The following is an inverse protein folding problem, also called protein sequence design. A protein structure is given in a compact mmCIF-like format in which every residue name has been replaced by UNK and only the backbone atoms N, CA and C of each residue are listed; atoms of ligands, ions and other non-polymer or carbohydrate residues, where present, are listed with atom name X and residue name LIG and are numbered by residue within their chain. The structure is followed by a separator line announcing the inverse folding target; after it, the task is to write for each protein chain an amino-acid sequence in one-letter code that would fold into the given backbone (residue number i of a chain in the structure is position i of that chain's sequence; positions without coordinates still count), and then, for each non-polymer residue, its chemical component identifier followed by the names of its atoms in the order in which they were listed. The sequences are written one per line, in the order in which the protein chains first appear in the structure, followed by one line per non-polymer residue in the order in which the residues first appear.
data_IF_832044079702
#
_entry.id   IF_832044079702
#
_cell.length_a   1.000
_cell.length_b   1.000
_cell.length_c   1.000
_cell.angle_alpha   90.00
_cell.angle_beta   90.00
_cell.angle_gamma   90.00
#
_symmetry.space_group_name_H-M   'P 1'
#
loop_
_entity.id
_entity.type
_entity.pdbx_description
1 polymer ?
#
# COMPACT_ATOMS: atom_id res chain seq x y z
N UNK A 1 74.81 -30.47 -3.40
CA UNK A 1 74.13 -29.57 -2.30
C UNK A 1 73.72 -28.44 -2.48
N UNK A 2 72.33 -28.66 -3.37
CA UNK A 2 71.54 -27.30 -4.46
C UNK A 2 70.48 -26.88 -3.13
N UNK A 3 70.65 -26.02 -2.71
CA UNK A 3 69.19 -25.11 -1.54
C UNK A 3 68.78 -24.09 -2.61
N UNK A 4 67.80 -25.24 -2.74
CA UNK A 4 66.20 -23.95 -3.41
C UNK A 4 65.60 -22.99 -2.89
N UNK A 5 65.97 -22.03 -3.21
CA UNK A 5 65.26 -20.87 -2.65
C UNK A 5 63.35 -20.94 -3.16
N UNK A 6 62.40 -21.00 -2.08
CA UNK A 6 61.39 -20.82 -2.03
C UNK A 6 60.80 -19.55 -2.31
N UNK A 7 60.17 -19.36 -3.99
CA UNK A 7 59.65 -17.74 -4.15
C UNK A 7 58.61 -17.34 -3.23
N UNK A 8 58.56 -16.43 -2.86
CA UNK A 8 57.44 -16.17 -1.91
C UNK A 8 56.25 -15.79 -2.80
N UNK A 9 54.93 -16.16 -2.71
CA UNK A 9 54.03 -16.05 -3.22
C UNK A 9 53.15 -14.22 -2.87
N UNK A 10 53.47 -13.48 -3.97
CA UNK A 10 52.50 -12.29 -3.55
C UNK A 10 51.21 -12.22 -3.16
N UNK A 11 50.65 -12.10 -1.87
CA UNK A 11 49.37 -11.90 -2.01
C UNK A 11 49.17 -10.82 -2.58
N UNK A 12 48.15 -10.56 -3.70
CA UNK A 12 47.27 -9.77 -4.23
C UNK A 12 46.23 -9.45 -2.95
N UNK A 13 46.16 -8.06 -3.22
CA UNK A 13 45.25 -7.36 -1.96
C UNK A 13 43.62 -7.99 -2.69
N UNK A 14 43.34 -8.60 -1.48
CA UNK A 14 41.42 -8.52 -1.92
C UNK A 14 40.84 -7.62 -2.61
N UNK A 15 40.11 -8.11 -3.75
CA UNK A 15 39.54 -6.67 -4.14
C UNK A 15 38.39 -6.53 -3.16
N UNK A 16 38.10 -5.68 -2.25
CA UNK A 16 36.81 -4.93 -1.75
C UNK A 16 35.88 -4.90 -2.82
N UNK A 17 35.00 -5.50 -2.70
CA UNK A 17 34.18 -4.96 -3.42
C UNK A 17 33.14 -4.33 -2.73
N UNK A 18 33.40 -2.90 -3.07
CA UNK A 18 32.71 -1.60 -2.73
C UNK A 18 31.25 -1.78 -2.76
N UNK A 19 30.59 -2.47 -1.87
CA UNK A 19 29.28 -2.55 -2.37
C UNK A 19 28.68 -1.36 -2.30
N UNK A 20 28.23 -0.72 -3.78
CA UNK A 20 27.80 0.55 -3.85
C UNK A 20 26.66 1.41 -2.79
N UNK A 21 27.05 2.06 -2.49
CA UNK A 21 25.79 2.84 -1.11
C UNK A 21 24.54 3.08 -1.94
N UNK A 22 23.43 2.47 -1.50
CA UNK A 22 22.10 2.35 -1.68
C UNK A 22 21.95 3.72 -1.25
N UNK A 23 20.75 4.61 -1.65
CA UNK A 23 20.18 5.75 -1.46
C UNK A 23 18.78 5.97 -1.10
N UNK A 24 18.28 6.35 0.01
CA UNK A 24 16.83 6.60 0.47
C UNK A 24 16.33 7.98 0.38
N UNK A 25 15.10 8.03 -0.43
CA UNK A 25 14.28 9.40 0.25
C UNK A 25 13.54 9.11 0.85
N UNK A 26 13.12 9.91 2.07
CA UNK A 26 12.05 9.83 2.96
C UNK A 26 11.36 11.16 3.04
N UNK A 27 9.81 10.53 2.74
CA UNK A 27 8.68 11.31 2.55
C UNK A 27 7.72 11.39 3.88
N UNK A 28 8.01 11.81 4.97
CA UNK A 28 6.88 12.27 5.97
C UNK A 28 7.29 13.65 6.60
N UNK A 29 5.73 14.57 7.31
CA UNK A 29 5.96 15.64 8.14
C UNK A 29 6.45 15.72 9.41
N UNK A 30 6.37 14.18 10.24
CA UNK A 30 6.78 14.23 11.53
C UNK A 30 8.22 14.18 11.72
N UNK A 31 8.72 15.12 12.20
CA UNK A 31 10.25 15.59 12.80
C UNK A 31 10.53 13.60 13.46
N UNK A 32 10.02 13.70 14.48
CA UNK A 32 9.69 12.72 15.25
C UNK A 32 9.97 10.91 14.42
N UNK A 33 9.63 10.92 13.36
CA UNK A 33 9.29 9.76 12.75
C UNK A 33 10.68 9.91 11.86
N UNK A 34 11.05 10.96 11.27
CA UNK A 34 12.19 11.00 10.42
C UNK A 34 13.56 10.81 11.33
N UNK A 35 13.52 11.43 12.63
CA UNK A 35 14.92 11.07 13.32
C UNK A 35 15.07 9.66 13.78
N UNK A 36 13.35 9.15 14.03
CA UNK A 36 13.73 7.67 14.43
C UNK A 36 14.16 6.90 13.00
N UNK A 37 13.73 7.03 12.25
CA UNK A 37 14.41 5.99 10.72
C UNK A 37 15.42 6.61 10.88
N UNK A 38 16.31 7.97 10.83
CA UNK A 38 17.75 8.72 10.30
C UNK A 38 18.44 8.12 11.51
N UNK A 39 18.25 7.51 12.60
CA UNK A 39 19.31 6.83 12.98
C UNK A 39 19.02 5.68 13.39
N UNK A 40 17.62 4.85 12.91
CA UNK A 40 18.08 3.13 12.63
C UNK A 40 18.94 2.89 11.71
N UNK A 41 18.61 4.02 10.09
CA UNK A 41 19.39 3.63 9.29
C UNK A 41 21.16 3.53 9.65
N UNK A 42 21.44 4.72 10.51
CA UNK A 42 22.99 4.85 10.78
C UNK A 42 23.32 4.23 11.48
N UNK A 43 21.87 3.67 12.72
CA UNK A 43 22.55 2.62 13.46
C UNK A 43 23.02 0.60 13.45
N UNK A 44 21.84 0.43 12.09
CA UNK A 44 21.64 -1.18 11.70
C UNK A 44 22.20 -0.96 10.24
N UNK A 45 21.81 -0.08 9.19
CA UNK A 45 21.44 0.15 7.78
C UNK A 45 23.21 0.46 6.84
N UNK A 46 24.23 -0.27 7.62
CA UNK A 46 25.59 0.17 7.04
C UNK A 46 25.14 0.11 5.48
N UNK A 47 25.41 1.37 4.98
CA UNK A 47 25.79 1.35 3.50
C UNK A 47 24.80 1.84 2.97
N UNK A 48 23.46 2.45 3.59
CA UNK A 48 22.42 3.30 2.62
C UNK A 48 22.38 4.69 3.49
N UNK A 49 22.55 5.62 2.62
CA UNK A 49 22.79 6.75 2.64
C UNK A 49 21.40 7.52 2.34
N UNK A 50 21.05 8.12 3.64
CA UNK A 50 19.63 9.30 3.39
C UNK A 50 19.84 10.68 2.42
N UNK A 51 19.47 10.60 1.44
CA UNK A 51 20.23 11.81 0.51
C UNK A 51 18.93 12.80 0.66
N UNK A 52 17.60 12.20 1.50
CA UNK A 52 16.61 13.42 1.83
C UNK A 52 15.91 12.87 3.11
N UNK A 53 15.00 14.04 3.86
CA UNK A 53 14.63 13.86 5.05
C UNK A 53 13.38 14.62 4.72
N UNK A 54 12.27 14.70 4.51
CA UNK A 54 11.34 15.84 4.99
C UNK A 54 10.01 15.79 4.42
N UNK A 55 8.89 16.60 4.40
CA UNK A 55 7.69 16.35 4.10
C UNK A 55 8.13 16.22 2.21
N UNK A 56 7.05 15.99 1.52
CA UNK A 56 6.28 16.47 -0.21
C UNK A 56 6.68 18.01 -0.56
N UNK A 57 6.20 18.88 -0.08
CA UNK A 57 6.68 19.97 -1.06
C UNK A 57 7.77 20.21 -0.86
N UNK A 58 9.24 19.54 0.48
CA UNK A 58 10.48 20.09 -0.08
C UNK A 58 10.73 19.75 -0.67
N UNK A 59 10.98 18.30 -0.57
CA UNK A 59 10.97 17.50 -1.83
C UNK A 59 11.12 17.25 -3.00
N UNK A 60 10.08 17.98 -3.45
CA UNK A 60 9.58 18.29 -4.75
C UNK A 60 9.93 19.43 -5.15
N UNK A 61 10.37 20.40 -4.60
CA UNK A 61 11.16 21.69 -5.14
C UNK A 61 13.07 21.45 -4.86
N UNK A 62 13.31 20.32 -4.02
CA UNK A 62 14.58 19.82 -3.88
C UNK A 62 14.93 19.68 -5.90
N UNK A 63 16.53 19.35 -5.07
CA UNK A 63 17.37 18.89 -6.38
C UNK A 63 17.97 17.92 -6.42
N UNK A 64 17.55 16.92 -5.49
CA UNK A 64 17.98 15.75 -5.27
C UNK A 64 18.63 14.95 -6.39
N UNK A 65 19.41 14.25 -6.55
CA UNK A 65 20.09 13.48 -7.29
C UNK A 65 19.57 12.25 -7.31
N UNK A 66 18.79 11.72 -7.95
CA UNK A 66 17.92 10.27 -7.59
C UNK A 66 18.81 8.99 -8.77
N UNK A 67 20.33 8.67 -8.81
CA UNK A 67 20.46 7.34 -9.04
C UNK A 67 20.78 6.51 -7.98
N UNK A 68 20.23 5.32 -7.81
CA UNK A 68 20.30 4.24 -6.81
C UNK A 68 19.75 4.51 -5.65
N UNK A 69 19.01 5.35 -5.78
CA UNK A 69 17.99 5.71 -5.01
C UNK A 69 16.07 4.98 -4.54
N UNK A 70 15.60 4.63 -3.46
CA UNK A 70 14.45 3.86 -3.01
C UNK A 70 14.25 4.87 -2.16
N UNK A 71 12.60 5.16 -2.43
CA UNK A 71 11.95 5.95 -1.48
C UNK A 71 10.86 4.85 -0.70
N UNK A 72 10.77 5.99 0.57
CA UNK A 72 10.41 5.33 1.63
C UNK A 72 9.11 6.76 1.62
N UNK A 73 7.67 6.13 1.55
CA UNK A 73 6.49 7.06 2.51
C UNK A 73 5.60 6.32 3.01
N UNK A 74 5.30 7.77 3.80
CA UNK A 74 3.88 7.40 4.43
C UNK A 74 2.97 7.68 4.37
N UNK A 75 1.79 6.76 4.24
CA UNK A 75 0.57 7.34 4.48
C UNK A 75 -0.36 8.53 5.89
N UNK A 76 0.38 8.04 6.78
CA UNK A 76 -0.18 8.75 7.93
C UNK A 76 -0.58 10.16 7.62
N UNK A 77 -1.90 11.03 7.80
CA UNK A 77 -2.27 12.10 7.73
C UNK A 77 -2.18 12.60 6.16
N UNK A 78 -2.06 11.75 5.17
CA UNK A 78 -2.47 12.00 4.25
C UNK A 78 -3.59 11.14 3.30
N UNK A 79 -4.40 12.17 2.48
CA UNK A 79 -5.22 11.62 1.69
C UNK A 79 -4.78 10.01 0.49
N UNK A 80 -5.81 9.76 -0.24
CA UNK A 80 -5.44 8.79 -0.89
C UNK A 80 -4.96 9.12 -2.35
N UNK A 81 -5.36 10.73 -2.79
CA UNK A 81 -5.22 11.15 -3.59
C UNK A 81 -3.83 12.13 -3.44
N UNK A 82 -3.08 12.30 -2.32
CA UNK A 82 -1.97 12.73 -1.80
C UNK A 82 -0.85 11.45 -2.01
N UNK A 83 -1.13 10.49 -1.92
CA UNK A 83 -0.19 9.05 -1.51
C UNK A 83 -0.14 8.63 -3.08
N UNK A 84 -1.47 8.68 -3.97
CA UNK A 84 -1.35 8.22 -4.83
C UNK A 84 -0.68 8.70 -5.85
N UNK A 85 -0.80 10.25 -6.03
CA UNK A 85 0.34 11.63 -6.71
C UNK A 85 1.71 10.93 -6.09
N UNK A 86 2.23 10.88 -4.68
CA UNK A 86 3.43 10.60 -4.85
C UNK A 86 4.08 9.91 -5.23
N UNK A 87 3.50 8.45 -5.26
CA UNK A 87 3.74 6.95 -5.52
C UNK A 87 3.61 7.04 -7.25
N UNK A 88 2.68 7.54 -7.82
CA UNK A 88 2.91 8.43 -9.60
C UNK A 88 3.76 8.34 -9.62
N UNK A 89 4.80 10.12 -9.06
CA UNK A 89 5.76 10.45 -9.05
C UNK A 89 6.81 9.49 -9.19
N UNK A 90 7.32 8.76 -8.39
CA UNK A 90 8.30 8.43 -8.17
C UNK A 90 8.47 6.80 -8.98
N UNK A 91 7.29 6.62 -9.77
CA UNK A 91 6.90 5.38 -10.39
C UNK A 91 7.46 5.90 -11.73
N UNK A 92 7.39 7.03 -12.19
CA UNK A 92 7.22 7.86 -13.46
C UNK A 92 9.16 8.07 -13.62
N UNK A 93 9.40 8.10 -12.68
CA UNK A 93 11.31 8.02 -12.43
C UNK A 93 11.55 6.59 -12.05
N UNK A 94 10.81 5.48 -12.43
CA UNK A 94 11.26 4.55 -11.99
C UNK A 94 12.21 4.14 -10.65
N UNK A 95 11.99 4.46 -9.77
CA UNK A 95 12.41 4.43 -7.94
C UNK A 95 11.47 4.16 -7.40
N UNK A 96 11.71 2.33 -6.79
CA UNK A 96 11.08 1.64 -5.99
C UNK A 96 10.81 2.10 -5.21
N UNK A 97 9.72 1.98 -4.53
CA UNK A 97 9.19 2.79 -3.42
C UNK A 97 8.79 1.79 -2.17
N UNK A 98 8.99 1.79 -0.87
CA UNK A 98 8.35 1.31 0.42
C UNK A 98 7.03 1.94 0.95
N UNK A 99 6.33 1.52 0.86
CA UNK A 99 5.07 2.40 1.85
C UNK A 99 4.59 1.52 3.15
N UNK A 100 4.91 2.37 3.75
CA UNK A 100 4.33 2.46 5.50
C UNK A 100 2.88 3.28 5.45
N UNK A 101 2.03 2.01 5.26
CA UNK A 101 0.64 2.15 5.31
C UNK A 101 0.37 1.91 6.50
N UNK A 102 -1.27 3.25 6.75
CA UNK A 102 -1.61 3.34 8.25
C UNK A 102 -3.36 2.33 7.92
N UNK A 103 -3.39 1.80 8.79
CA UNK A 103 -4.57 0.84 8.66
C UNK A 103 -5.79 1.70 8.61
N UNK A 104 -5.97 2.25 9.87
CA UNK A 104 -7.14 3.53 9.77
C UNK A 104 -7.21 4.33 8.39
N UNK A 105 -6.73 4.39 7.77
CA UNK A 105 -6.75 4.57 5.93
C UNK A 105 -7.75 4.02 5.09
N UNK A 106 -8.78 3.77 4.91
CA UNK A 106 -10.18 3.50 4.28
C UNK A 106 -9.64 3.33 2.48
N UNK A 107 -8.52 2.91 2.35
CA UNK A 107 -7.38 2.93 1.12
C UNK A 107 -6.99 2.03 0.40
N UNK A 108 -7.62 1.73 -0.82
CA UNK A 108 -7.16 0.64 -1.98
C UNK A 108 -5.79 0.51 -1.79
N UNK A 109 -5.08 -0.37 -1.28
CA UNK A 109 -3.58 -1.18 -1.33
C UNK A 109 -3.32 -1.85 -3.01
N UNK A 110 -4.80 -2.15 -3.14
CA UNK A 110 -4.52 -2.97 -4.12
C UNK A 110 -4.67 -1.78 -5.37
N UNK A 111 -5.13 -0.86 -5.31
CA UNK A 111 -4.59 0.04 -6.54
C UNK A 111 -3.23 0.97 -6.93
N UNK A 112 -3.02 0.76 -5.51
CA UNK A 112 -1.67 1.02 -5.09
C UNK A 112 -0.49 0.57 -5.58
N UNK A 113 -0.78 -0.78 -5.51
CA UNK A 113 -0.19 -1.97 -5.68
C UNK A 113 -0.14 -2.25 -7.48
N UNK A 114 -0.94 -1.88 -8.66
CA UNK A 114 -1.15 -1.72 -9.53
C UNK A 114 0.08 -0.74 -10.20
N UNK A 115 0.54 0.27 -9.40
CA UNK A 115 1.15 1.63 -9.31
C UNK A 115 2.75 1.25 -9.51
N UNK A 116 2.92 -0.18 -9.85
CA UNK A 116 4.70 -0.16 -9.72
C UNK A 116 5.17 -0.98 -8.46
N UNK A 117 6.24 -1.40 -8.63
CA UNK A 117 6.76 -2.25 -7.48
C UNK A 117 7.58 -1.70 -6.09
N UNK A 118 6.07 -1.86 -5.19
CA UNK A 118 6.17 -1.43 -4.16
C UNK A 118 6.16 -2.40 -2.61
N UNK A 119 7.11 -2.20 -2.07
CA UNK A 119 7.33 -2.96 -0.76
C UNK A 119 6.27 -2.75 0.10
N UNK A 120 5.00 -2.73 0.82
CA UNK A 120 4.07 -2.48 1.87
C UNK A 120 4.34 -2.95 3.16
N UNK A 121 4.48 -2.37 3.89
CA UNK A 121 4.44 -2.71 5.56
C UNK A 121 3.29 -2.03 6.14
N UNK A 122 2.92 -2.36 7.73
CA UNK A 122 2.13 -1.33 8.26
C UNK A 122 2.74 -0.15 9.14
N UNK A 123 2.56 0.86 9.33
CA UNK A 123 2.87 2.09 10.01
C UNK A 123 3.50 1.61 11.45
N UNK A 124 3.14 0.70 11.93
CA UNK A 124 3.82 0.13 13.45
C UNK A 124 3.91 -1.25 13.17
N UNK A 125 4.76 -2.02 12.37
CA UNK A 125 5.17 -3.01 11.84
C UNK A 125 6.15 -2.83 12.81
N UNK A 126 7.30 -4.16 13.19
CA UNK A 126 8.26 -4.32 14.21
C UNK A 126 9.70 -4.15 12.57
N UNK A 127 10.79 -3.41 13.30
CA UNK A 127 11.62 -3.28 12.91
C UNK A 127 12.42 -4.01 12.38
N UNK A 128 12.37 -5.26 12.27
CA UNK A 128 13.04 -6.37 11.67
C UNK A 128 11.84 -6.34 9.99
N UNK A 129 10.44 -6.53 10.71
CA UNK A 129 9.74 -6.11 9.45
C UNK A 129 9.69 -5.45 8.47
N UNK A 130 10.24 -3.87 8.90
CA UNK A 130 10.55 -2.84 8.13
C UNK A 130 12.40 -3.09 7.32
N UNK A 131 12.55 -3.34 8.35
CA UNK A 131 13.89 -3.66 7.95
C UNK A 131 14.46 -5.13 6.65
N UNK A 132 13.09 -5.96 6.60
CA UNK A 132 12.97 -7.00 5.73
C UNK A 132 12.42 -6.08 4.72
N UNK A 133 11.91 -5.68 4.58
CA UNK A 133 10.98 -4.61 3.28
C UNK A 133 12.29 -4.18 2.57
N UNK A 134 12.67 -2.99 3.22
CA UNK A 134 14.03 -2.35 2.81
C UNK A 134 14.67 -3.36 2.04
N UNK A 135 15.14 -4.48 2.22
CA UNK A 135 16.06 -5.21 2.06
C UNK A 135 15.64 -5.97 0.53
N UNK A 136 14.41 -6.53 0.50
CA UNK A 136 13.68 -6.71 -0.63
C UNK A 136 13.13 -5.65 -1.64
N UNK A 137 13.43 -4.66 -1.24
CA UNK A 137 13.40 -3.31 -2.30
C UNK A 137 14.84 -3.60 -3.18
N UNK A 138 16.16 -3.02 -2.10
CA UNK A 138 17.57 -2.88 -2.62
C UNK A 138 17.90 -3.87 -3.50
N UNK A 139 17.22 -5.58 -3.12
CA UNK A 139 18.02 -6.24 -3.45
C UNK A 139 17.20 -6.93 -4.83
N UNK A 140 16.06 -7.21 -4.59
CA UNK A 140 15.08 -7.44 -5.52
C UNK A 140 14.33 -6.64 -6.44
N UNK A 141 13.65 -5.58 -6.31
CA UNK A 141 12.93 -4.97 -6.65
C UNK A 141 11.56 -5.16 -7.64
N UNK A 142 11.37 -6.32 -6.90
CA UNK A 142 10.21 -6.48 -6.72
C UNK A 142 8.56 -6.46 -5.93
N UNK A 143 7.34 -6.26 -6.10
CA UNK A 143 6.51 -6.14 -4.98
C UNK A 143 6.19 -7.09 -4.16
N UNK A 144 6.50 -6.69 -2.64
CA UNK A 144 6.76 -6.93 -1.12
C UNK A 144 5.50 -6.60 -0.81
N UNK A 145 5.26 -7.87 0.72
CA UNK A 145 4.34 -7.49 1.36
C UNK A 145 3.92 -7.81 2.72
N UNK A 146 4.60 -7.18 3.71
CA UNK A 146 3.74 -7.98 5.53
C UNK A 146 3.25 -9.25 5.75
N UNK A 147 2.99 -9.84 6.15
CA UNK A 147 2.23 -10.97 6.24
C UNK A 147 0.93 -10.52 6.91
N UNK A 148 0.80 -9.60 7.33
CA UNK A 148 0.02 -8.56 8.27
C UNK A 148 -0.78 -7.96 6.85
N UNK A 149 -0.08 -7.53 5.90
CA UNK A 149 -0.66 -6.65 4.69
C UNK A 149 -1.24 -7.66 3.44
N UNK A 150 -0.76 -8.96 3.67
CA UNK A 150 -1.19 -10.35 2.65
C UNK A 150 -2.60 -10.82 3.33
N UNK A 151 -2.60 -10.40 4.47
CA UNK A 151 -3.94 -10.80 5.42
C UNK A 151 -5.00 -9.68 5.00
N UNK A 152 -4.79 -8.93 5.46
CA UNK A 152 -5.63 -8.06 5.13
C UNK A 152 -6.10 -7.88 3.69
N UNK A 153 -5.59 -7.80 2.45
CA UNK A 153 -5.85 -7.88 1.22
C UNK A 153 -5.97 -9.32 0.77
N UNK A 154 -6.08 -10.40 1.91
CA UNK A 154 -6.94 -11.72 1.32
C UNK A 154 -8.48 -11.48 1.90
N UNK A 155 -8.30 -10.94 3.53
CA UNK A 155 -9.71 -11.09 3.74
C UNK A 155 -10.38 -9.72 2.46
N UNK A 156 -9.93 -9.10 2.34
CA UNK A 156 -10.29 -7.81 1.61
C UNK A 156 -11.39 -8.69 0.23
N UNK A 157 -10.24 -9.83 -0.40
CA UNK A 157 -10.64 -10.45 -1.45
C UNK A 157 -12.08 -11.23 -1.14
N UNK A 158 -12.09 -11.77 0.74
CA UNK A 158 -13.13 -12.84 0.77
C UNK A 158 -14.71 -11.15 1.30
N UNK A 159 -14.38 -10.36 1.27
CA UNK A 159 -15.30 -9.54 1.97
C UNK A 159 -16.01 -8.21 1.35
N UNK A 160 -15.45 -8.17 -0.16
CA UNK A 160 -16.02 -7.61 -1.46
C UNK A 160 -17.36 -8.18 -2.06
N UNK A 161 -18.36 -8.33 -1.55
CA UNK A 161 -19.30 -8.76 -2.31
C UNK A 161 -19.38 -8.13 -3.28
N UNK A 162 -19.49 -8.90 -4.78
CA UNK A 162 -19.53 -8.42 -5.78
C UNK A 162 -20.96 -8.61 -6.39
N UNK A 163 -21.90 -7.17 -6.03
CA UNK A 163 -23.21 -7.27 -6.23
C UNK A 163 -22.73 -7.00 -8.31
N UNK A 164 -23.86 -7.64 -8.25
CA UNK A 164 -24.45 -7.46 -10.06
C UNK A 164 -25.26 -5.60 -10.15
N UNK A 165 -25.35 -5.19 -11.40
CA UNK A 165 -25.71 -3.89 -11.49
C UNK A 165 -27.39 -3.80 -11.36
N UNK A 166 -27.77 -5.06 -11.06
CA UNK A 166 -29.35 -4.45 -10.61
C UNK A 166 -29.52 -4.91 -9.24
N UNK A 167 -28.45 -5.47 -8.78
CA UNK A 167 -28.63 -6.01 -7.22
C UNK A 167 -28.10 -4.25 -6.39
N UNK A 168 -27.21 -4.00 -7.31
CA UNK A 168 -26.27 -2.93 -6.76
C UNK A 168 -27.31 -1.53 -6.54
N UNK A 169 -28.28 -1.54 -8.08
CA UNK A 169 -29.13 -0.65 -8.42
C UNK A 169 -30.44 -0.71 -7.38
N UNK A 170 -30.46 -1.46 -6.97
CA UNK A 170 -31.92 -1.57 -6.05
C UNK A 170 -31.56 -1.97 -5.07
N UNK A 171 -30.57 -1.84 -4.48
CA UNK A 171 -29.91 -1.75 -2.79
C UNK A 171 -29.58 -0.25 -2.63
N UNK A 172 -29.02 0.26 -3.62
CA UNK A 172 -29.18 1.54 -3.68
C UNK A 172 -30.25 2.57 -3.32
N UNK A 173 -31.30 2.25 -4.35
CA UNK A 173 -32.64 3.19 -4.11
C UNK A 173 -33.35 2.26 -2.68
N UNK A 174 -33.22 1.20 -2.50
CA UNK A 174 -34.25 0.72 -1.23
C UNK A 174 -33.35 1.32 -0.34
N UNK A 175 -31.89 1.67 0.18
CA UNK A 175 -30.92 1.81 1.25
C UNK A 175 -31.37 3.29 1.36
N UNK A 176 -31.82 4.08 0.12
CA UNK A 176 -32.12 5.55 0.13
C UNK A 176 -33.43 6.28 0.30
N UNK A 177 -34.14 4.66 1.50
CA UNK A 177 -35.63 4.81 1.70
C UNK A 177 -36.64 4.83 0.66
N UNK A 178 -36.45 4.62 -0.21
CA UNK A 178 -37.88 4.26 -1.49
C UNK A 178 -38.16 3.12 -0.85
N UNK A 179 -39.68 2.66 -1.21
CA UNK A 179 -40.48 1.06 -0.64
C UNK A 179 -40.05 0.16 -1.92
N UNK A 180 -40.64 -0.89 -1.90
CA UNK A 180 -40.16 -1.66 -3.33
C UNK A 180 -40.86 -1.44 -4.54
N UNK A 181 -42.16 -0.99 -4.35
CA UNK A 181 -43.25 -0.60 -5.33
C UNK A 181 -42.36 0.47 -6.41
N UNK A 182 -41.87 1.70 -5.43
CA UNK A 182 -40.77 2.89 -6.05
C UNK A 182 -39.99 2.38 -6.53
N UNK A 183 -39.05 1.35 -6.12
CA UNK A 183 -37.92 0.86 -6.71
C UNK A 183 -38.07 -0.07 -8.24
N UNK A 184 -39.40 -0.66 -8.02
CA UNK A 184 -39.73 -1.30 -8.87
C UNK A 184 -40.12 -0.42 -9.86
N UNK A 185 -40.82 0.67 -10.15
CA UNK A 185 -41.47 1.67 -10.24
C UNK A 185 -39.80 2.59 -11.52
N UNK A 186 -39.07 2.71 -10.43
CA UNK A 186 -37.76 3.65 -10.81
C UNK A 186 -36.73 2.52 -11.67
N UNK A 187 -37.00 1.55 -11.72
CA UNK A 187 -36.19 0.88 -12.60
C UNK A 187 -36.67 0.01 -13.50
N UNK A 188 -38.26 0.16 -14.07
CA UNK A 188 -39.12 -0.31 -14.70
C UNK A 188 -39.31 -2.04 -14.75
N UNK A 189 -39.10 -2.15 -13.38
CA UNK A 189 -39.42 -3.82 -13.38
C UNK A 189 -40.77 -4.55 -12.25
N UNK A 190 -40.58 -5.39 -11.99
CA UNK A 190 -41.64 -5.96 -11.22
C UNK A 190 -41.19 -6.13 -9.51
N UNK A 191 -42.18 -5.55 -8.66
CA UNK A 191 -41.77 -5.32 -7.01
C UNK A 191 -41.40 -6.60 -7.02
N UNK A 192 -42.12 -8.22 -7.05
CA UNK A 192 -40.93 -9.10 -7.30
C UNK A 192 -39.74 -9.54 -7.24
N UNK A 193 -39.27 -8.96 -8.91
CA UNK A 193 -38.36 -9.11 -9.23
C UNK A 193 -36.94 -8.06 -8.22
N UNK A 194 -37.92 -6.59 -7.81
CA UNK A 194 -36.34 -6.00 -7.17
C UNK A 194 -36.67 -6.45 -5.56
N UNK A 195 -37.61 -7.37 -4.95
CA UNK A 195 -37.26 -8.10 -4.33
C UNK A 195 -36.25 -9.07 -3.87
N UNK A 196 -35.93 -9.87 -4.97
CA UNK A 196 -35.24 -10.85 -5.72
C UNK A 196 -34.02 -10.48 -5.39
N UNK A 197 -33.62 -8.91 -6.33
CA UNK A 197 -32.33 -8.51 -6.62
C UNK A 197 -31.74 -7.94 -4.72
N UNK A 198 -32.53 -7.33 -4.21
CA UNK A 198 -32.58 -7.07 -3.05
C UNK A 198 -32.04 -7.72 -2.33
N UNK A 199 -32.69 -8.87 -1.48
CA UNK A 199 -32.78 -10.24 -1.39
C UNK A 199 -31.25 -10.94 -1.17
N UNK A 200 -30.86 -10.91 -2.66
CA UNK A 200 -29.58 -11.51 -3.10
C UNK A 200 -28.44 -10.65 -3.32
N UNK A 201 -28.77 -9.41 -2.86
CA UNK A 201 -27.32 -8.75 -2.44
C UNK A 201 -27.50 -7.98 -1.43
N UNK A 202 -28.27 -8.06 0.16
CA UNK A 202 -28.22 -8.39 1.39
C UNK A 202 -27.59 -9.47 1.86
N UNK A 203 -27.76 -11.15 0.42
CA UNK A 203 -27.20 -12.25 1.38
C UNK A 203 -25.87 -12.15 0.84
N UNK A 204 -25.55 -11.53 -0.39
CA UNK A 204 -23.90 -11.30 -0.47
C UNK A 204 -22.89 -10.79 0.15
N UNK A 205 -23.38 -9.46 0.60
CA UNK A 205 -23.24 -8.46 1.14
C UNK A 205 -23.31 -8.79 3.07
N UNK A 206 -24.50 -9.94 3.63
CA UNK A 206 -24.25 -10.63 4.62
C UNK A 206 -22.83 -11.66 5.10
N UNK A 207 -22.53 -12.66 3.48
CA UNK A 207 -21.58 -13.80 3.64
C UNK A 207 -20.25 -12.79 3.51
N UNK A 208 -19.73 -11.02 2.79
CA UNK A 208 -19.26 -10.62 3.36
C UNK A 208 -19.01 -10.15 4.81
N UNK A 209 -19.62 -10.04 5.85
CA UNK A 209 -19.76 -10.13 7.27
C UNK A 209 -20.50 -8.73 7.44
N UNK A 210 -21.33 -8.14 6.40
CA UNK A 210 -22.01 -6.66 6.71
C UNK A 210 -23.21 -7.26 7.57
N UNK A 211 -23.78 -6.10 8.00
CA UNK A 211 -24.88 -5.78 8.99
C UNK A 211 -25.71 -5.34 8.63
N UNK A 212 -27.02 -6.16 7.01
CA UNK A 212 -27.51 -5.42 6.31
C UNK A 212 -28.83 -5.97 7.08
N UNK A 213 -29.65 -6.18 8.23
CA UNK A 213 -30.54 -6.16 8.40
C UNK A 213 -31.62 -5.30 8.86
N UNK A 214 -31.07 -4.11 8.42
CA UNK A 214 -31.82 -2.56 8.18
C UNK A 214 -31.43 -1.46 7.15
N UNK A 215 -32.31 -1.06 6.73
CA UNK A 215 -32.16 -0.69 5.35
C UNK A 215 -31.11 0.94 6.11
N UNK A 216 -30.77 1.25 6.84
CA UNK A 216 -29.51 1.87 7.74
C UNK A 216 -28.34 1.12 7.27
N UNK A 217 -28.46 -0.09 8.06
CA UNK A 217 -27.13 -1.32 8.18
C UNK A 217 -26.71 -1.32 6.18
N UNK A 218 -27.84 -1.53 5.58
CA UNK A 218 -27.51 -1.45 3.89
C UNK A 218 -26.67 -0.18 3.39
N UNK A 219 -27.32 1.25 3.90
CA UNK A 219 -26.56 2.47 3.24
C UNK A 219 -25.46 2.39 4.17
N UNK A 220 -25.03 2.44 5.34
CA UNK A 220 -23.77 2.50 6.04
C UNK A 220 -22.72 1.39 5.11
N UNK A 221 -23.29 -0.10 4.88
CA UNK A 221 -22.67 -0.65 4.38
C UNK A 221 -21.97 -0.18 2.48
N UNK A 222 -22.95 0.07 1.75
CA UNK A 222 -22.79 0.59 0.53
C UNK A 222 -21.49 1.91 0.40
N UNK A 223 -21.77 2.99 1.59
CA UNK A 223 -21.42 4.20 1.92
C UNK A 223 -19.52 3.76 1.61
N UNK A 224 -19.53 2.28 2.86
CA UNK A 224 -18.42 1.60 3.10
C UNK A 224 -17.61 1.15 1.63
N UNK A 225 -18.33 0.73 0.78
CA UNK A 225 -18.18 0.40 -0.66
C UNK A 225 -18.08 1.57 -1.72
N UNK A 226 -18.33 2.68 -1.01
CA UNK A 226 -18.12 3.53 -2.37
C UNK A 226 -18.96 3.43 -3.19
N UNK A 227 -20.17 3.21 -2.82
CA UNK A 227 -21.14 2.57 -3.92
C UNK A 227 -22.52 3.72 -3.79
N UNK A 228 -22.29 4.74 -2.58
CA UNK A 228 -23.30 5.80 -2.15
C UNK A 228 -22.41 7.01 -1.68
N UNK A 229 -22.75 8.03 -1.84
CA UNK A 229 -22.05 9.22 -2.07
C UNK A 229 -22.69 10.25 -0.27
#
# INVERSE_FOLDING_TARGET
MSIGVKTSESLQPAVTNKKELKKVVIINDQPLFLNGIKNYFELNLLGIEIVFAGNWFDYSTSKVFLSEVFAILTSQNQTESEISNQISHFYEIEIPILLMHDSDLDFSLKEILKLGPCAVVESQCSLDTFYTACLEIIEKNTSWKSDEIKEKTKEVKKTKATLSPREKESLILYASGLTLKEVANRLELSPNSVGKFISRGKDKLTKSGAAVGSKTGIYMELKKLNLMR
#
